data_IF_207575915864
#
_entry.id   IF_207575915864
#
_cell.length_a   1.000
_cell.length_b   1.000
_cell.length_c   1.000
_cell.angle_alpha   90.00
_cell.angle_beta   90.00
_cell.angle_gamma   90.00
#
_symmetry.space_group_name_H-M   'P 1'
#
loop_
_entity.id
_entity.type
_entity.pdbx_description
1 polymer ?
#
# COMPACT_ATOMS: atom_id res chain seq x y z
N UNK A 1 14.38 -7.41 11.55
CA UNK A 1 13.58 -7.56 10.71
C UNK A 1 13.23 -6.35 9.99
N UNK A 2 13.70 -6.18 8.56
CA UNK A 2 13.07 -4.69 8.11
C UNK A 2 11.54 -4.99 8.37
N UNK A 3 11.28 -3.84 8.27
CA UNK A 3 9.64 -2.92 8.32
C UNK A 3 9.32 -3.34 6.78
N UNK A 4 7.89 -3.28 6.62
CA UNK A 4 7.47 -3.86 5.29
C UNK A 4 6.14 -3.57 5.44
N UNK A 5 5.73 -2.99 4.39
CA UNK A 5 4.44 -2.33 3.83
C UNK A 5 3.32 -3.89 3.43
N UNK A 6 2.04 -3.28 4.41
CA UNK A 6 1.26 -4.33 4.11
C UNK A 6 -0.02 -4.32 3.81
N UNK A 7 -0.48 -3.16 4.00
CA UNK A 7 -1.80 -2.83 2.88
C UNK A 7 -1.18 -1.09 2.72
N UNK A 8 -2.09 -0.74 1.62
CA UNK A 8 -2.69 0.62 0.55
C UNK A 8 -3.27 1.11 2.04
N UNK A 9 -3.25 2.65 2.47
CA UNK A 9 -3.80 3.16 3.13
C UNK A 9 -4.12 4.58 2.78
N UNK A 10 -5.34 5.19 3.45
CA UNK A 10 -5.69 6.50 3.26
C UNK A 10 -5.81 7.35 4.91
N UNK A 11 -5.35 8.19 5.04
CA UNK A 11 -5.76 8.97 6.33
C UNK A 11 -6.73 9.74 5.89
N UNK A 12 -7.76 9.45 6.08
CA UNK A 12 -8.85 10.44 5.63
C UNK A 12 -9.33 11.75 6.62
N UNK A 13 -10.18 12.47 6.15
CA UNK A 13 -10.27 13.73 6.58
C UNK A 13 -10.38 14.11 8.50
N UNK A 14 -10.89 12.86 8.54
CA UNK A 14 -11.44 12.73 10.29
C UNK A 14 -10.48 12.36 11.17
N UNK A 15 -9.29 11.79 10.67
CA UNK A 15 -7.82 11.33 11.12
C UNK A 15 -8.36 9.96 11.46
N UNK A 16 -9.26 8.83 10.82
CA UNK A 16 -8.84 7.52 10.50
C UNK A 16 -8.29 6.99 9.47
N UNK A 17 -7.78 5.99 9.14
CA UNK A 17 -7.08 5.24 8.69
C UNK A 17 -8.26 4.76 7.84
N UNK A 18 -8.25 4.22 6.59
CA UNK A 18 -8.96 3.38 6.05
C UNK A 18 -7.72 2.67 4.97
N UNK A 19 -7.90 1.27 5.17
CA UNK A 19 -6.69 0.44 4.46
C UNK A 19 -7.39 -0.52 3.49
N UNK A 20 -6.74 -0.83 2.54
CA UNK A 20 -7.61 -1.77 1.64
C UNK A 20 -6.06 -2.80 0.57
N UNK A 21 -6.89 -3.37 -0.59
CA UNK A 21 -5.47 -3.59 -1.21
C UNK A 21 -5.08 -2.69 -2.32
N UNK A 22 -5.61 -1.42 -2.30
CA UNK A 22 -5.17 -0.90 -3.30
C UNK A 22 -6.24 1.21 -2.75
N UNK A 23 -5.68 2.15 -3.41
CA UNK A 23 -5.82 3.06 -2.99
C UNK A 23 -7.92 3.51 -3.33
N UNK A 24 -7.96 2.53 -4.38
CA UNK A 24 -9.18 3.03 -5.10
C UNK A 24 -10.62 1.80 -4.13
N UNK A 25 -9.90 0.66 -3.84
CA UNK A 25 -10.81 0.13 -2.79
C UNK A 25 -10.48 0.62 -1.00
N UNK A 26 -9.60 1.33 -0.95
CA UNK A 26 -9.39 2.34 0.14
C UNK A 26 -10.84 3.36 0.15
N UNK A 27 -11.04 4.02 -1.25
CA UNK A 27 -12.28 4.94 -1.33
C UNK A 27 -13.38 4.07 -1.43
N UNK A 28 -13.42 2.89 -1.76
CA UNK A 28 -14.84 2.55 -1.44
C UNK A 28 -15.28 1.88 -0.54
N UNK A 29 -14.31 1.38 0.11
CA UNK A 29 -14.72 1.43 1.79
C UNK A 29 -14.79 2.39 2.63
N UNK A 30 -14.58 3.92 2.12
CA UNK A 30 -14.45 5.26 2.99
C UNK A 30 -15.48 5.99 2.74
N UNK A 31 -16.61 6.24 4.29
CA UNK A 31 -17.97 6.74 4.00
C UNK A 31 -17.66 7.95 2.78
N UNK A 32 -18.67 8.26 2.10
CA UNK A 32 -19.00 9.49 1.05
C UNK A 32 -18.70 10.94 1.76
N UNK A 33 -17.66 11.45 1.37
CA UNK A 33 -17.07 12.78 1.84
C UNK A 33 -15.56 12.84 2.57
N UNK A 34 -15.64 11.46 2.94
CA UNK A 34 -14.18 11.58 3.84
C UNK A 34 -12.62 10.95 3.29
N UNK A 35 -12.76 11.01 2.25
CA UNK A 35 -11.84 11.02 1.16
C UNK A 35 -12.00 11.93 -0.06
N UNK A 36 -11.39 13.74 0.08
CA UNK A 36 -11.83 14.85 -0.64
C UNK A 36 -10.13 15.45 -1.14
N UNK A 37 -10.26 15.32 -2.51
CA UNK A 37 -9.18 16.23 -2.75
C UNK A 37 -8.04 16.48 -3.11
N UNK A 38 -7.47 17.75 -2.44
CA UNK A 38 -5.67 17.88 -2.35
C UNK A 38 -5.41 17.39 -1.06
N UNK A 39 -6.18 17.20 0.19
CA UNK A 39 -6.63 16.60 1.19
C UNK A 39 -6.67 15.39 1.78
N UNK A 40 -6.23 14.32 0.41
CA UNK A 40 -6.18 13.06 0.58
C UNK A 40 -4.53 12.67 0.38
N UNK A 41 -4.58 12.40 2.09
CA UNK A 41 -3.49 11.75 2.27
C UNK A 41 -3.22 9.84 2.08
N UNK A 42 -2.75 9.75 0.65
CA UNK A 42 -2.29 8.51 0.33
C UNK A 42 -1.10 7.86 0.61
N UNK A 43 -0.89 6.57 1.46
CA UNK A 43 -0.06 6.13 1.86
C UNK A 43 0.15 4.24 2.11
N UNK A 44 0.39 4.41 3.11
CA UNK A 44 0.74 2.35 3.31
C UNK A 44 0.38 2.23 4.58
N UNK A 45 0.29 1.47 4.94
CA UNK A 45 -0.11 0.95 6.68
C UNK A 45 1.37 -0.11 6.47
N UNK A 46 1.89 -0.34 7.56
CA UNK A 46 3.59 -1.31 7.72
C UNK A 46 2.64 -2.03 8.80
N UNK A 47 4.07 -3.54 8.77
CA UNK A 47 3.79 -4.35 10.13
C UNK A 47 4.15 -3.89 11.30
N UNK A 48 4.28 -2.59 11.55
CA UNK A 48 4.25 -2.00 12.75
C UNK A 48 3.49 -1.17 13.23
N UNK A 49 2.42 -1.34 12.33
CA UNK A 49 1.04 -0.75 12.45
C UNK A 49 1.19 1.15 12.35
N UNK A 50 1.84 1.40 11.80
CA UNK A 50 1.97 3.33 11.28
C UNK A 50 1.56 3.48 10.02
N UNK A 51 1.18 4.57 9.87
CA UNK A 51 0.43 5.07 8.46
C UNK A 51 2.11 5.72 7.73
N UNK A 52 2.23 5.69 7.09
CA UNK A 52 3.44 6.24 6.05
C UNK A 52 3.31 6.74 4.76
N UNK A 53 3.67 7.77 4.47
CA UNK A 53 3.39 8.67 3.16
C UNK A 53 4.41 7.79 1.83
N UNK A 54 4.14 7.80 0.75
CA UNK A 54 4.23 7.44 -0.77
C UNK A 54 5.72 7.49 -0.74
N UNK A 55 6.23 7.99 -0.63
CA UNK A 55 7.78 8.34 -0.69
C UNK A 55 8.47 7.81 -0.13
N UNK A 56 8.44 7.63 1.58
CA UNK A 56 8.71 6.53 2.34
C UNK A 56 8.39 5.57 2.32
N UNK A 57 7.06 4.99 2.30
CA UNK A 57 6.93 3.76 1.74
C UNK A 57 7.36 2.85 0.00
N UNK A 58 7.86 3.64 -0.40
CA UNK A 58 9.09 3.12 -1.65
C UNK A 58 10.06 2.53 -1.06
N UNK A 59 10.70 3.24 -0.44
CA UNK A 59 11.89 3.03 0.37
C UNK A 59 12.14 1.53 1.68
N UNK A 60 11.16 2.39 2.53
CA UNK A 60 10.63 0.64 3.22
C UNK A 60 10.16 -0.51 2.33
N UNK A 61 9.50 -0.23 1.38
CA UNK A 61 9.62 -1.66 0.34
C UNK A 61 10.43 -2.06 -0.66
N UNK A 62 11.29 -1.24 -0.78
CA UNK A 62 12.83 -1.35 -1.21
C UNK A 62 13.12 -2.06 -0.57
N UNK A 63 13.53 -1.33 0.53
CA UNK A 63 14.56 -2.10 1.62
C UNK A 63 13.94 -4.10 2.01
N UNK A 64 12.33 -3.88 2.16
CA UNK A 64 11.66 -5.35 2.25
C UNK A 64 11.70 -5.75 1.37
N UNK A 65 12.53 -5.93 0.34
CA UNK A 65 12.66 -6.95 -1.16
C UNK A 65 10.76 -6.89 -1.19
N UNK A 66 10.43 -6.15 -1.27
CA UNK A 66 9.37 -5.70 -1.74
C UNK A 66 9.09 -5.58 -3.07
N UNK A 67 9.55 -5.20 -3.57
CA UNK A 67 9.91 -4.09 -5.14
C UNK A 67 11.27 -3.95 -5.15
N UNK A 68 11.45 -3.91 -6.52
CA UNK A 68 12.93 -4.35 -7.17
C UNK A 68 13.63 -3.17 -7.41
N UNK A 69 12.74 -1.59 -7.08
CA UNK A 69 13.49 -0.38 -8.12
C UNK A 69 12.74 0.90 -6.92
N UNK A 70 13.07 1.58 -6.58
CA UNK A 70 12.65 3.09 -6.21
C UNK A 70 12.07 3.61 -7.31
N UNK A 71 10.94 3.83 -7.81
CA UNK A 71 11.05 5.04 -8.55
C UNK A 71 10.47 6.11 -8.60
N UNK A 72 11.00 7.24 -8.27
CA UNK A 72 10.75 8.74 -7.69
C UNK A 72 9.28 9.20 -8.36
N UNK A 73 8.77 8.64 -9.66
CA UNK A 73 7.21 9.42 -10.57
C UNK A 73 6.54 8.37 -10.31
N UNK A 74 6.71 7.20 -10.18
CA UNK A 74 5.70 5.98 -10.29
C UNK A 74 4.47 5.94 -8.81
N UNK A 75 3.34 6.16 -9.31
CA UNK A 75 2.39 6.61 -8.40
C UNK A 75 1.39 5.22 -7.63
N UNK A 76 1.96 4.32 -8.22
CA UNK A 76 1.05 3.12 -7.79
C UNK A 76 2.01 1.78 -7.53
N UNK A 77 3.06 2.07 -6.69
CA UNK A 77 3.40 1.28 -5.79
C UNK A 77 2.44 -0.07 -5.19
N UNK A 78 1.52 0.35 -5.08
CA UNK A 78 0.37 -0.77 -4.34
C UNK A 78 0.21 -1.89 -5.57
N UNK A 79 0.21 -1.71 -7.14
CA UNK A 79 0.07 -2.32 -8.28
C UNK A 79 1.62 -3.11 -8.05
N UNK A 80 2.25 -2.71 -8.36
CA UNK A 80 3.66 -3.52 -8.18
C UNK A 80 3.43 -4.58 -6.88
N UNK A 81 3.08 -4.54 -6.37
CA UNK A 81 3.33 -5.44 -5.17
C UNK A 81 2.41 -6.21 -5.30
N UNK A 82 0.32 -6.50 -5.57
CA UNK A 82 -0.19 -7.21 -6.04
C UNK A 82 -0.33 -7.65 -7.76
N UNK A 83 -0.29 -6.69 -8.47
CA UNK A 83 -1.14 -6.75 -9.50
C UNK A 83 -0.15 -7.69 -10.40
N UNK A 84 -0.50 -8.74 -10.90
CA UNK A 84 0.67 -9.53 -11.85
C UNK A 84 0.67 -8.83 -13.36
N UNK A 85 -0.42 -8.29 -13.63
CA UNK A 85 0.11 -7.25 -14.87
C UNK A 85 1.20 -5.90 -14.56
N UNK A 86 1.81 -5.32 -13.75
CA UNK A 86 2.70 -5.07 -13.18
C UNK A 86 3.83 -5.67 -12.57
N UNK A 87 4.18 -7.05 -12.50
CA UNK A 87 4.93 -7.68 -11.76
C UNK A 87 4.52 -8.17 -10.60
N UNK A 88 3.72 -8.04 -10.02
CA UNK A 88 2.91 -8.17 -9.13
C UNK A 88 3.77 -9.58 -7.51
N UNK A 89 4.64 -9.75 -7.05
CA UNK A 89 5.18 -10.74 -6.61
C UNK A 89 4.48 -11.40 -5.59
N UNK A 90 3.53 -10.35 -4.83
CA UNK A 90 2.48 -10.64 -3.52
C UNK A 90 1.27 -11.06 -4.20
N UNK A 91 0.51 -11.97 -3.15
CA UNK A 91 -1.15 -11.59 -3.43
C UNK A 91 -1.62 -10.84 -1.72
N UNK A 92 -2.69 -10.47 -2.68
CA UNK A 92 -3.93 -9.98 -1.49
C UNK A 92 -4.49 -10.79 -0.72
N UNK A 93 -4.26 -10.57 1.03
CA UNK A 93 -5.27 -11.49 2.00
C UNK A 93 -5.52 -9.90 2.27
N UNK A 94 -7.06 -9.98 3.00
CA UNK A 94 -8.04 -8.59 4.18
C UNK A 94 -7.82 -8.44 4.68
N UNK A 95 -7.18 -10.07 5.47
CA UNK A 95 -6.67 -9.95 7.16
C UNK A 95 -5.17 -9.76 7.59
N UNK A 96 -4.06 -10.46 6.76
CA UNK A 96 -2.81 -10.07 6.37
C UNK A 96 -2.47 -9.40 5.36
N UNK A 97 -2.76 -8.89 4.94
CA UNK A 97 -2.29 -7.73 3.62
C UNK A 97 -1.93 -8.35 2.18
N UNK A 98 -0.07 -7.54 2.12
CA UNK A 98 0.16 -8.48 0.91
C UNK A 98 0.99 -9.36 1.51
N UNK A 99 0.82 -10.54 1.31
CA UNK A 99 1.59 -12.16 1.01
C UNK A 99 2.19 -12.64 0.32
N UNK A 100 3.86 -12.65 0.21
CA UNK A 100 4.72 -13.01 -0.83
C UNK A 100 4.24 -14.37 -1.54
N UNK A 101 3.82 -14.51 -2.66
CA UNK A 101 3.28 -15.82 -3.31
C UNK A 101 4.32 -16.45 -3.28
N UNK A 102 4.28 -17.97 -2.69
CA UNK A 102 4.85 -19.29 -2.89
C UNK A 102 5.75 -19.31 -4.26
N UNK A 103 7.16 -19.51 -4.10
CA UNK A 103 7.97 -19.55 -5.56
C UNK A 103 7.29 -20.53 -6.51
N UNK A 104 6.65 -20.35 -7.90
CA UNK A 104 6.07 -21.62 -8.42
C UNK A 104 7.50 -22.23 -9.21
N UNK A 105 8.26 -22.96 -8.53
CA UNK A 105 8.86 -23.78 -8.99
C UNK A 105 8.14 -25.13 -9.81
#
# INVERSE_FOLDING_TARGET
>A
MNERIIFAAILRTDNCIVFGRDHADCIKRSPKGTCKGDRLQQGFLTDKFRFIRRKEAAIIAYQAEQIDKIEPDQVLISEELWCPQSGGKFAYDEKLGYQKRPDRR
#
